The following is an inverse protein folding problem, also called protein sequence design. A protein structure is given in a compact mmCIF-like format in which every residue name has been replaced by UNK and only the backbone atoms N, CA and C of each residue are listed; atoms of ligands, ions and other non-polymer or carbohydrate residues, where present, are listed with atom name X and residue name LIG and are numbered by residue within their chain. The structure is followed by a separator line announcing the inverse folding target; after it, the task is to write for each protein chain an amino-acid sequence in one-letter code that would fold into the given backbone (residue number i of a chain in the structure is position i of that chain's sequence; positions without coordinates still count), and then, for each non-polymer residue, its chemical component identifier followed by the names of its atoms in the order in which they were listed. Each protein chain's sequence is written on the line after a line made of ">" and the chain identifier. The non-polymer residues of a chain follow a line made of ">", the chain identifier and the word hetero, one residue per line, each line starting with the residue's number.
data_IF_216188413993
#
_entry.id   IF_216188413993
#
_cell.length_a   1.000
_cell.length_b   1.000
_cell.length_c   1.000
_cell.angle_alpha   90.00
_cell.angle_beta   90.00
_cell.angle_gamma   90.00
#
_symmetry.space_group_name_H-M   'P 1'
#
loop_
_entity.id
_entity.type
_entity.pdbx_description
1 polymer ?
#
# COMPACT_ATOMS: atom_id res chain seq x y z
N UNK A 1 -14.68 -15.32 -3.24
CA UNK A 1 -15.51 -14.37 -4.47
C UNK A 1 -15.12 -13.47 -3.36
N UNK A 2 -15.16 -11.96 -3.23
CA UNK A 2 -15.73 -11.04 -2.44
C UNK A 2 -17.07 -11.14 -1.83
N UNK A 3 -17.08 -10.55 -0.41
CA UNK A 3 -18.79 -10.55 0.39
C UNK A 3 -19.74 -9.55 -0.45
N UNK A 4 -20.97 -9.43 -0.66
CA UNK A 4 -21.68 -8.50 -0.81
C UNK A 4 -21.05 -7.22 0.17
N UNK A 5 -20.83 -6.95 1.58
CA UNK A 5 -20.03 -5.90 2.48
C UNK A 5 -19.17 -5.25 1.54
N UNK A 6 -18.21 -6.20 1.21
CA UNK A 6 -16.60 -5.75 0.68
C UNK A 6 -17.16 -5.18 -0.40
N UNK A 7 -17.93 -5.62 -1.30
CA UNK A 7 -18.67 -5.09 -2.49
C UNK A 7 -19.27 -3.50 -2.79
N UNK A 8 -19.53 -3.43 -1.79
CA UNK A 8 -20.36 -2.28 -1.27
C UNK A 8 -19.37 -1.23 -0.42
N UNK A 9 -18.78 -1.81 0.00
CA UNK A 9 -17.17 -1.06 0.57
C UNK A 9 -16.59 -0.48 -0.14
N UNK A 10 -16.29 -1.33 -1.05
CA UNK A 10 -14.94 -0.61 -2.59
C UNK A 10 -15.81 0.41 -3.60
N UNK A 11 -17.52 0.43 -3.59
CA UNK A 11 -17.69 1.02 -4.15
C UNK A 11 -18.13 2.43 -3.32
N UNK A 12 -18.01 2.26 -2.28
CA UNK A 12 -18.61 3.60 -1.17
C UNK A 12 -16.92 4.23 -1.23
N UNK A 13 -15.63 3.76 -1.22
CA UNK A 13 -14.30 4.10 -1.00
C UNK A 13 -14.14 4.76 -2.44
N UNK A 14 -14.28 3.95 -3.58
CA UNK A 14 -14.22 4.61 -4.95
C UNK A 14 -14.78 5.83 -4.93
N UNK A 15 -16.06 6.16 -4.66
CA UNK A 15 -16.90 6.98 -4.96
C UNK A 15 -16.12 8.23 -3.76
N UNK A 16 -15.96 7.82 -2.37
CA UNK A 16 -14.89 8.88 -1.64
C UNK A 16 -13.72 9.22 -2.43
N UNK A 17 -12.90 8.39 -3.59
CA UNK A 17 -11.76 8.70 -3.78
C UNK A 17 -11.96 9.76 -4.42
N UNK A 18 -13.18 9.42 -5.76
CA UNK A 18 -13.22 10.06 -7.04
C UNK A 18 -13.46 11.79 -7.05
N UNK A 19 -13.39 12.07 -6.20
CA UNK A 19 -13.64 14.28 -5.79
C UNK A 19 -11.95 14.59 -6.31
N UNK A 20 -10.81 13.85 -5.85
CA UNK A 20 -9.56 14.41 -5.72
C UNK A 20 -8.39 13.68 -5.80
N UNK A 21 -8.82 12.07 -5.86
CA UNK A 21 -7.89 11.14 -5.80
C UNK A 21 -8.08 10.32 -6.93
N UNK A 22 -7.96 10.59 -8.35
CA UNK A 22 -8.04 10.30 -9.33
C UNK A 22 -6.41 9.98 -10.10
N UNK A 23 -6.09 9.17 -10.98
CA UNK A 23 -6.84 7.94 -10.98
C UNK A 23 -7.59 6.99 -9.86
N UNK A 24 -8.31 5.68 -10.23
CA UNK A 24 -8.63 4.94 -8.66
C UNK A 24 -8.44 3.49 -9.42
N UNK A 25 -8.03 2.72 -8.85
CA UNK A 25 -7.73 1.55 -9.29
C UNK A 25 -8.08 0.59 -8.61
N UNK A 26 -8.77 -0.33 -8.46
CA UNK A 26 -9.00 -1.66 -7.67
C UNK A 26 -7.81 -2.63 -8.39
N UNK A 27 -6.46 -2.93 -7.52
CA UNK A 27 -5.52 -3.21 -8.31
C UNK A 27 -5.83 -4.63 -8.20
N UNK A 28 -6.03 -5.29 -6.60
CA UNK A 28 -5.71 -6.67 -6.19
C UNK A 28 -6.55 -6.91 -5.73
N UNK A 29 -7.29 -8.75 -5.64
CA UNK A 29 -8.06 -9.47 -4.67
C UNK A 29 -6.73 -10.54 -4.34
N UNK A 30 -6.19 -10.48 -3.09
CA UNK A 30 -5.85 -11.99 -2.15
C UNK A 30 -6.48 -12.95 -1.58
N UNK A 31 -6.80 -13.90 -2.43
CA UNK A 31 -7.87 -15.12 -2.27
C UNK A 31 -7.63 -15.74 -0.59
N UNK A 32 -6.30 -15.81 -0.11
CA UNK A 32 -6.19 -16.34 1.20
C UNK A 32 -6.55 -15.34 2.76
N UNK A 33 -6.36 -13.77 2.32
CA UNK A 33 -6.77 -12.95 3.33
C UNK A 33 -8.15 -12.25 2.83
N UNK A 34 -8.88 -12.77 1.83
CA UNK A 34 -10.17 -12.16 1.11
C UNK A 34 -9.83 -10.66 1.20
N UNK A 35 -9.16 -9.98 0.90
CA UNK A 35 -8.68 -8.45 1.14
C UNK A 35 -9.00 -8.16 -0.49
N UNK A 36 -9.43 -6.84 -0.66
CA UNK A 36 -8.96 -5.96 -1.95
C UNK A 36 -8.52 -4.59 -1.62
N UNK A 37 -7.41 -4.77 -2.21
CA UNK A 37 -6.48 -2.99 -2.55
C UNK A 37 -7.35 -2.46 -3.91
N UNK A 38 -7.33 -1.32 -3.31
CA UNK A 38 -7.82 0.17 -3.98
C UNK A 38 -6.47 1.11 -3.90
N UNK A 39 -5.99 1.03 -4.72
CA UNK A 39 -5.13 2.33 -5.39
C UNK A 39 -5.76 3.33 -6.04
N UNK A 40 -4.76 4.76 -5.26
CA UNK A 40 -5.59 5.93 -5.85
C UNK A 40 -4.58 7.08 -5.99
N UNK A 41 -4.91 8.00 -6.80
CA UNK A 41 -4.05 9.14 -7.13
C UNK A 41 -3.12 8.68 -8.60
N UNK A 42 -2.57 9.67 -8.93
CA UNK A 42 -1.56 10.30 -9.79
C UNK A 42 0.06 9.59 -9.96
N UNK A 43 0.37 9.52 -8.31
CA UNK A 43 1.09 8.44 -8.17
C UNK A 43 0.89 7.34 -7.69
N UNK A 44 -0.29 7.20 -7.60
CA UNK A 44 -1.04 5.92 -6.81
C UNK A 44 -0.10 5.69 -5.49
N UNK A 45 -0.12 7.16 -4.37
CA UNK A 45 0.42 7.22 -3.45
C UNK A 45 -0.82 7.04 -2.61
N UNK A 46 -1.95 6.65 -2.47
CA UNK A 46 -2.93 6.39 -1.42
C UNK A 46 -3.03 4.97 -1.81
N UNK A 47 -3.11 4.21 -1.00
CA UNK A 47 -3.81 2.60 -1.09
C UNK A 47 -4.97 2.65 0.35
N UNK A 48 -5.73 1.48 0.04
CA UNK A 48 -6.73 1.11 0.24
C UNK A 48 -6.96 -0.08 0.61
N UNK A 49 -6.89 -0.96 1.82
CA UNK A 49 -7.41 -2.09 2.20
C UNK A 49 -8.68 -2.54 3.24
N UNK A 50 -9.41 -3.18 1.60
CA UNK A 50 -10.77 -3.35 2.11
C UNK A 50 -10.81 -4.88 2.58
N UNK A 51 -11.34 -5.16 3.98
CA UNK A 51 -11.73 -6.71 4.08
C UNK A 51 -12.83 -7.26 3.68
N UNK A 52 -12.92 -8.76 4.07
CA UNK A 52 -14.60 -9.51 3.43
C UNK A 52 -15.48 -8.92 4.73
N UNK A 53 -15.28 -8.61 5.96
CA UNK A 53 -16.19 -7.68 6.84
C UNK A 53 -16.92 -5.77 6.27
N UNK A 54 -16.39 -6.19 4.86
CA UNK A 54 -16.65 -4.28 4.64
C UNK A 54 -15.86 -3.49 5.40
N UNK A 55 -15.24 -3.98 6.69
CA UNK A 55 -14.59 -2.85 7.03
C UNK A 55 -13.23 -2.44 5.96
N UNK A 56 -12.74 -1.12 6.30
CA UNK A 56 -11.65 -0.75 5.26
C UNK A 56 -10.77 0.59 6.09
N UNK A 57 -9.75 0.18 6.00
CA UNK A 57 -8.56 1.13 6.06
C UNK A 57 -7.34 2.09 5.58
N UNK A 58 -6.80 3.27 5.24
CA UNK A 58 -5.75 3.53 4.46
C UNK A 58 -4.43 2.43 4.93
N UNK A 59 -3.72 2.21 4.13
CA UNK A 59 -2.41 1.36 4.08
C UNK A 59 -1.34 2.25 4.36
N UNK A 60 -0.75 2.74 5.86
CA UNK A 60 0.23 3.99 6.04
C UNK A 60 0.89 2.79 6.57
N UNK A 61 2.20 3.11 5.11
CA UNK A 61 3.11 1.84 4.75
C UNK A 61 4.30 2.46 5.61
N UNK A 62 4.23 3.71 6.38
CA UNK A 62 5.02 4.49 7.10
C UNK A 62 5.32 3.51 8.63
N UNK A 63 4.38 2.21 8.87
CA UNK A 63 4.62 1.60 10.14
C UNK A 63 6.27 0.90 10.42
N UNK A 64 6.83 0.91 9.03
CA UNK A 64 8.04 0.28 8.81
C UNK A 64 9.17 1.31 8.68
N UNK A 65 9.41 1.94 9.23
CA UNK A 65 10.19 3.02 8.74
C UNK A 65 10.59 3.91 10.15
N UNK A 66 11.62 3.49 10.99
CA UNK A 66 12.43 3.37 12.04
C UNK A 66 13.66 2.27 12.50
N UNK A 67 14.41 2.90 12.73
CA UNK A 67 15.60 3.15 11.22
C UNK A 67 17.06 1.84 12.07
N UNK A 68 17.05 0.95 11.33
CA UNK A 68 18.48 0.32 11.50
C UNK A 68 19.27 0.22 10.05
N UNK A 69 19.68 1.60 10.53
CA UNK A 69 21.26 2.32 9.81
C UNK A 69 22.10 1.49 10.20
N UNK A 70 22.56 0.49 10.22
CA UNK A 70 23.92 -0.24 10.78
C UNK A 70 25.34 0.91 10.16
N UNK A 71 25.81 1.58 10.52
CA UNK A 71 26.96 2.15 10.21
C UNK A 71 27.77 1.02 9.33
N UNK A 72 27.73 1.69 8.02
CA UNK A 72 28.79 1.38 6.69
C UNK A 72 30.14 1.61 7.05
N UNK A 73 30.76 0.41 7.86
CA UNK A 73 32.17 0.14 7.99
C UNK A 73 32.61 0.79 6.69
N UNK A 74 33.31 1.15 6.78
CA UNK A 74 34.42 1.78 5.55
C UNK A 74 35.63 0.06 5.17
N UNK A 75 35.16 -0.03 4.55
CA UNK A 75 35.85 -1.67 3.83
C UNK A 75 37.28 -0.83 3.53
N UNK A 76 38.13 -1.16 4.10
CA UNK A 76 40.14 -1.01 3.91
C UNK A 76 40.05 -1.12 2.72
N UNK A 77 40.00 -0.71 1.65
CA UNK A 77 40.95 -1.23 0.06
C UNK A 77 42.24 -0.68 0.38
N UNK A 78 43.07 -1.24 0.41
CA UNK A 78 44.39 -1.67 0.29
C UNK A 78 44.62 -1.52 -1.02
N UNK A 79 45.23 -0.89 -1.72
CA UNK A 79 46.07 -0.83 -3.17
C UNK A 79 47.15 0.04 -3.19
N UNK A 80 48.27 -0.16 -4.13
CA UNK A 80 49.74 -0.08 -3.83
C UNK A 80 50.49 1.35 -3.33
N UNK A 81 51.97 1.07 -3.54
CA UNK A 81 52.45 2.36 -3.10
C UNK A 81 53.12 2.64 -4.62
N UNK A 82 52.72 4.08 -5.10
CA UNK A 82 53.53 4.97 -5.81
C UNK A 82 54.72 5.62 -5.20
#
# INVERSE_FOLDING_TARGET
>A
MPTAEQALACVRVCQMLSDGYQPIHVFRYNPSTRTVFILAGVTESLEVVVFASGQWRFNDDETWLQPYVAPRTKRLRSGPPR
#
